data_IF_316325790886
#
_entry.id   IF_316325790886
#
_cell.length_a   1.000
_cell.length_b   1.000
_cell.length_c   1.000
_cell.angle_alpha   90.00
_cell.angle_beta   90.00
_cell.angle_gamma   90.00
#
_symmetry.space_group_name_H-M   'P 1'
#
loop_
_entity.id
_entity.type
_entity.pdbx_description
1 polymer ?
#
# COMPACT_ATOMS: atom_id res chain seq x y z
N UNK A 1 -7.98 4.51 -8.12
CA UNK A 1 -6.80 5.64 -8.07
C UNK A 1 -5.53 4.96 -7.57
N UNK A 2 -5.22 4.64 -6.28
CA UNK A 2 -3.89 3.75 -5.76
C UNK A 2 -4.07 2.97 -6.87
N UNK A 3 -4.66 2.39 -6.57
CA UNK A 3 -4.79 0.42 -7.08
C UNK A 3 -4.87 0.82 -8.60
N UNK A 4 -4.90 1.29 -9.46
CA UNK A 4 -5.32 1.81 -10.94
C UNK A 4 -3.41 2.28 -11.14
N UNK A 5 -3.39 3.26 -10.34
CA UNK A 5 -1.32 3.53 -10.59
C UNK A 5 -0.48 2.01 -10.26
N UNK A 6 -1.07 0.77 -9.21
CA UNK A 6 -0.61 -0.13 -9.10
C UNK A 6 -0.63 -1.01 -10.13
N UNK A 7 -1.71 -1.11 -11.02
CA UNK A 7 -2.25 -1.88 -12.22
C UNK A 7 -1.09 -1.99 -13.39
N UNK A 8 -1.40 -0.06 -13.31
CA UNK A 8 -0.49 0.85 -14.92
C UNK A 8 1.27 0.32 -14.46
N UNK A 9 1.65 0.12 -13.39
CA UNK A 9 3.06 -0.55 -13.03
C UNK A 9 3.15 -1.84 -13.16
N UNK A 10 2.24 -2.37 -13.40
CA UNK A 10 2.14 -4.09 -13.45
C UNK A 10 2.67 -4.33 -12.10
N UNK A 11 2.78 -3.90 -10.83
CA UNK A 11 2.98 -4.41 -9.64
C UNK A 11 2.60 -4.92 -9.41
N UNK A 12 3.29 -5.96 -8.65
CA UNK A 12 3.24 -7.09 -7.84
C UNK A 12 3.14 -7.53 -6.61
N UNK A 13 2.81 -8.59 -5.88
CA UNK A 13 2.86 -8.55 -4.30
C UNK A 13 2.44 -7.82 -3.35
N UNK A 14 3.63 -7.93 -2.21
CA UNK A 14 3.12 -7.18 -0.89
C UNK A 14 3.11 -5.26 -1.40
N UNK A 15 2.41 -4.20 -1.12
CA UNK A 15 2.83 -3.04 -0.95
C UNK A 15 2.66 -2.51 0.35
N UNK A 16 3.71 -1.92 0.82
CA UNK A 16 3.92 -1.43 1.53
C UNK A 16 3.00 0.01 1.77
N UNK A 17 2.74 1.17 2.56
CA UNK A 17 1.66 2.44 2.83
C UNK A 17 2.86 3.27 3.42
N UNK A 18 3.33 4.11 3.02
CA UNK A 18 4.44 4.81 4.21
C UNK A 18 4.02 6.37 4.07
N UNK A 19 4.64 7.46 4.79
CA UNK A 19 4.57 8.66 5.14
C UNK A 19 2.58 9.41 5.38
N UNK A 20 2.80 10.03 4.87
CA UNK A 20 1.55 11.23 5.27
C UNK A 20 0.59 10.21 5.31
N UNK A 21 -0.11 9.01 4.86
CA UNK A 21 -1.63 8.41 5.01
C UNK A 21 -0.98 6.90 5.67
N UNK A 22 -0.21 6.76 6.05
CA UNK A 22 -0.20 5.47 7.56
C UNK A 22 -0.79 6.13 8.62
N UNK A 23 -1.28 7.81 9.21
CA UNK A 23 -2.17 7.62 10.29
C UNK A 23 -3.48 7.86 9.56
N UNK A 24 -4.31 7.58 8.74
CA UNK A 24 -5.43 7.38 7.92
C UNK A 24 -5.64 5.88 8.47
N UNK A 25 -7.06 5.76 9.42
CA UNK A 25 -6.88 4.11 9.82
C UNK A 25 -7.73 3.69 8.33
N UNK A 26 -8.26 4.40 7.39
CA UNK A 26 -9.25 3.78 6.02
C UNK A 26 -8.73 3.42 5.34
N UNK A 27 -7.27 4.24 4.46
CA UNK A 27 -6.46 4.17 3.58
C UNK A 27 -6.10 2.57 3.33
N UNK A 28 -5.45 2.10 4.02
CA UNK A 28 -4.67 0.71 3.83
C UNK A 28 -6.19 -0.11 3.63
N UNK A 29 -7.14 -0.28 4.54
CA UNK A 29 -8.06 -1.32 4.24
C UNK A 29 -8.34 -0.95 3.07
N UNK A 30 -8.93 0.17 3.22
CA UNK A 30 -9.97 0.14 1.87
C UNK A 30 -8.93 -0.11 0.72
N UNK A 31 -7.57 0.21 0.56
CA UNK A 31 -6.38 -0.10 -0.37
C UNK A 31 -6.34 -1.69 -0.34
N UNK A 32 -6.44 -2.57 0.60
CA UNK A 32 -6.57 -3.84 0.68
C UNK A 32 -7.77 -4.45 0.13
N UNK A 33 -8.65 -4.29 0.61
CA UNK A 33 -9.79 -4.37 -0.29
C UNK A 33 -9.79 -4.18 -1.90
N UNK A 34 -9.38 -3.58 -2.64
CA UNK A 34 -9.23 -3.65 -4.22
C UNK A 34 -7.93 -4.09 -4.46
N UNK A 35 -7.07 -4.72 -3.83
CA UNK A 35 -5.93 -5.25 -4.41
C UNK A 35 -6.21 -6.87 -4.53
N UNK A 36 -7.63 -7.57 -4.56
CA UNK A 36 -7.36 -9.06 -4.52
C UNK A 36 -5.91 -9.89 -4.01
N UNK A 37 -6.18 -10.01 -2.82
CA UNK A 37 -5.08 -11.22 -2.17
C UNK A 37 -3.71 -10.56 -2.00
N UNK A 38 -3.57 -9.15 -1.96
CA UNK A 38 -2.15 -9.08 -1.77
C UNK A 38 -2.63 -8.35 -0.56
N UNK A 39 -1.25 -8.80 0.00
CA UNK A 39 -0.58 -8.33 1.15
C UNK A 39 -0.57 -6.14 1.44
N UNK A 40 -1.31 -5.95 1.66
CA UNK A 40 -1.74 -4.12 2.13
C UNK A 40 -0.73 -4.43 3.70
N UNK A 41 0.47 -3.39 4.25
CA UNK A 41 1.05 -2.96 5.03
C UNK A 41 0.91 -1.91 5.24
N UNK A 42 0.66 -1.57 6.50
CA UNK A 42 1.18 0.25 7.00
C UNK A 42 2.40 0.63 7.46
N UNK A 43 3.40 1.25 7.30
CA UNK A 43 4.41 1.41 8.46
C UNK A 43 4.43 2.26 9.30
N UNK A 44 4.87 1.95 10.59
CA UNK A 44 4.76 2.84 11.49
C UNK A 44 6.08 3.45 11.41
N UNK A 45 7.04 3.75 10.34
CA UNK A 45 8.09 4.00 10.34
C UNK A 45 8.17 5.36 9.09
N UNK A 46 8.48 5.89 9.83
CA UNK A 46 8.92 7.56 8.47
C UNK A 46 10.43 7.89 7.95
N UNK A 47 11.31 6.72 8.72
CA UNK A 47 12.62 6.51 8.62
C UNK A 47 12.83 5.94 7.47
N UNK A 48 12.01 5.43 6.55
CA UNK A 48 12.53 4.41 5.32
C UNK A 48 13.64 4.66 4.52
N UNK A 49 13.63 5.83 3.80
CA UNK A 49 14.78 6.56 3.23
C UNK A 49 16.04 6.33 3.71
N UNK A 50 16.04 6.82 5.15
CA UNK A 50 17.36 6.84 5.69
C UNK A 50 17.85 5.60 6.29
N UNK A 51 16.54 4.40 7.07
CA UNK A 51 16.73 2.82 7.11
C UNK A 51 17.63 2.53 5.20
N UNK A 52 16.87 2.70 4.75
CA UNK A 52 17.51 2.42 3.23
C UNK A 52 18.96 3.12 3.13
N UNK A 53 19.58 4.22 2.97
CA UNK A 53 20.65 4.32 3.05
C UNK A 53 21.98 4.09 3.91
N UNK A 54 21.09 3.48 5.59
CA UNK A 54 22.06 2.96 6.74
C UNK A 54 22.44 1.30 5.86
N UNK A 55 21.25 0.53 5.74
CA UNK A 55 21.19 -0.65 4.42
C UNK A 55 22.58 -0.84 3.62
N UNK A 56 22.93 0.17 3.17
CA UNK A 56 23.72 0.50 1.44
C UNK A 56 25.01 0.45 2.53
N UNK A 57 25.36 1.46 3.16
CA UNK A 57 26.37 1.34 4.34
C UNK A 57 27.22 0.19 4.87
N UNK A 58 25.69 -0.52 5.52
CA UNK A 58 25.81 -1.76 6.12
C UNK A 58 25.50 -2.92 5.51
N UNK A 59 25.72 -3.66 4.72
CA UNK A 59 25.22 -4.44 3.60
C UNK A 59 25.30 -5.83 4.17
N UNK A 60 23.86 -6.99 4.55
CA UNK A 60 23.92 -7.74 4.56
C UNK A 60 23.56 -8.14 6.36
N UNK A 61 23.48 -6.86 6.46
CA UNK A 61 22.57 -6.52 8.42
C UNK A 61 21.09 -6.11 7.98
N UNK A 62 20.40 -6.68 8.78
CA UNK A 62 19.02 -6.67 8.51
C UNK A 62 18.64 -5.44 9.60
N UNK A 63 17.36 -4.61 9.60
CA UNK A 63 16.96 -3.56 10.51
C UNK A 63 16.45 -4.38 11.49
N UNK A 64 16.32 -4.23 13.06
CA UNK A 64 15.64 -4.79 13.85
C UNK A 64 14.25 -4.60 13.79
N UNK A 65 13.50 -3.97 13.10
CA UNK A 65 11.95 -3.71 12.95
C UNK A 65 11.21 -4.52 12.28
N UNK A 66 10.54 -5.15 13.44
CA UNK A 66 9.65 -6.47 12.68
C UNK A 66 8.51 -5.81 11.48
N UNK A 67 8.77 -6.58 10.39
CA UNK A 67 7.69 -6.17 9.38
C UNK A 67 6.01 -5.96 9.67
N UNK A 68 5.29 -5.16 9.28
CA UNK A 68 4.05 -4.54 9.98
C UNK A 68 3.58 -5.68 9.40
N UNK A 69 2.31 -6.19 10.07
CA UNK A 69 1.34 -7.55 9.77
C UNK A 69 0.38 -6.81 8.61
N UNK A 70 -0.09 -7.46 7.92
CA UNK A 70 -0.80 -6.62 6.90
C UNK A 70 -2.41 -6.60 7.35
N UNK A 71 -2.40 -5.70 7.07
CA UNK A 71 -3.86 -4.83 7.42
C UNK A 71 -4.85 -5.60 6.64
N UNK A 72 -6.45 -5.89 7.11
CA UNK A 72 -7.25 -6.84 7.01
C UNK A 72 -7.96 -5.82 6.27
N UNK A 73 -8.96 -6.20 5.24
CA UNK A 73 -9.32 -5.82 3.65
C UNK A 73 -10.73 -5.21 4.46
N UNK A 74 -11.00 -3.92 3.88
CA UNK A 74 -12.52 -3.27 4.18
C UNK A 74 -13.20 -3.15 2.71
N UNK A 75 -14.29 -3.97 2.21
CA UNK A 75 -14.67 -3.82 1.55
C UNK A 75 -16.15 -3.86 1.83
N UNK A 76 -16.54 -2.20 1.65
CA UNK A 76 -17.92 -1.75 2.35
C UNK A 76 -18.70 -1.68 0.76
N UNK A 77 -20.24 -2.23 1.03
CA UNK A 77 -20.96 -2.17 0.02
C UNK A 77 -20.47 -1.01 -0.87
N UNK A 78 -20.86 -1.43 -2.44
CA UNK A 78 -20.47 -0.45 -3.65
C UNK A 78 -18.96 0.03 -4.04
N UNK A 79 -18.23 -0.47 -2.85
CA UNK A 79 -16.70 0.02 -3.04
C UNK A 79 -15.92 -0.16 -3.96
N UNK A 80 -16.47 -1.63 -4.87
CA UNK A 80 -15.42 -2.14 -6.24
C UNK A 80 -16.27 -1.08 -7.36
N UNK A 81 -17.58 -1.18 -7.11
CA UNK A 81 -19.01 0.16 -7.92
C UNK A 81 -17.99 1.45 -7.89
N UNK A 82 -17.37 1.80 -7.22
CA UNK A 82 -17.07 3.42 -7.16
C UNK A 82 -15.82 3.16 -7.42
N UNK A 83 -15.50 2.15 -7.57
CA UNK A 83 -13.85 2.18 -8.11
C UNK A 83 -14.43 2.29 -9.80
N UNK A 84 -14.80 1.32 -10.71
CA UNK A 84 -14.86 1.41 -11.77
C UNK A 84 -16.11 3.37 -11.85
N UNK A 85 -16.62 3.23 -11.30
CA UNK A 85 -17.21 4.64 -12.03
C UNK A 85 -16.50 5.94 -11.63
N UNK A 86 -15.09 5.66 -11.11
CA UNK A 86 -13.82 6.63 -10.83
C UNK A 86 -13.28 6.36 -12.18
N UNK A 87 -12.83 5.28 -12.60
CA UNK A 87 -11.91 5.02 -13.45
C UNK A 87 -12.67 5.46 -15.07
N UNK A 88 -14.28 5.25 -15.20
CA UNK A 88 -14.74 5.90 -16.19
C UNK A 88 -14.75 7.28 -16.22
N UNK A 89 -14.97 7.90 -15.23
CA UNK A 89 -14.81 9.30 -14.99
C UNK A 89 -13.31 9.94 -15.15
N UNK A 90 -12.52 9.65 -14.75
CA UNK A 90 -11.22 9.73 -15.01
C UNK A 90 -10.70 9.40 -15.75
N UNK A 91 -11.61 8.81 -17.36
CA UNK A 91 -10.86 8.63 -18.53
C UNK A 91 -9.92 7.28 -18.54
N UNK A 92 -9.77 6.31 -17.49
CA UNK A 92 -9.11 5.89 -17.27
C UNK A 92 -9.42 3.90 -17.42
N UNK A 93 -8.83 3.31 -18.25
CA UNK A 93 -9.34 1.69 -18.10
C UNK A 93 -8.69 0.83 -17.69
#
# INVERSE_FOLDING_TARGET
MTDHCLAALGAGGRVVVEGAFTANPWFGPLLAGLLEGRDVTVSDDSSGTTCGAWLLDTWGRAPEAAAAPPVAALNPPGWRAYREAWRSHAGVH
#
